data_IF_635928698295
#
_entry.id   IF_635928698295
#
_cell.length_a   1.000
_cell.length_b   1.000
_cell.length_c   1.000
_cell.angle_alpha   90.00
_cell.angle_beta   90.00
_cell.angle_gamma   90.00
#
_symmetry.space_group_name_H-M   'P 1'
#
loop_
_entity.id
_entity.type
_entity.pdbx_description
1 polymer ?
#
# COMPACT_ATOMS: atom_id res chain seq x y z
N UNK A 1 21.67 -17.18 -3.07
CA UNK A 1 20.68 -16.65 -1.85
C UNK A 1 19.89 -17.75 -1.24
N UNK A 2 19.69 -18.58 -0.08
CA UNK A 2 18.82 -19.23 0.02
C UNK A 2 17.04 -18.54 -0.03
N UNK A 3 16.24 -18.98 -0.23
CA UNK A 3 14.83 -18.51 -0.82
C UNK A 3 14.38 -17.70 0.85
N UNK A 4 14.26 -18.50 1.86
CA UNK A 4 14.32 -18.00 3.29
C UNK A 4 15.37 -16.96 3.84
N UNK A 5 16.60 -16.46 3.08
CA UNK A 5 16.88 -15.30 3.67
C UNK A 5 16.58 -13.96 2.49
N UNK A 6 16.22 -14.39 1.56
CA UNK A 6 15.74 -13.42 0.68
C UNK A 6 14.82 -11.87 1.11
N UNK A 7 15.04 -10.88 1.26
CA UNK A 7 13.86 -9.74 1.37
C UNK A 7 13.73 -8.61 0.77
N UNK A 8 12.46 -8.56 -0.06
CA UNK A 8 12.38 -7.11 -0.63
C UNK A 8 10.72 -6.57 -0.74
N UNK A 9 10.55 -6.35 -1.56
CA UNK A 9 9.20 -6.07 -1.70
C UNK A 9 8.56 -6.24 -3.06
N UNK A 10 7.16 -6.71 -4.05
CA UNK A 10 6.88 -6.62 -5.36
C UNK A 10 6.09 -5.34 -5.17
N UNK A 11 5.56 -4.44 -5.95
CA UNK A 11 4.73 -3.38 -6.55
C UNK A 11 3.83 -4.51 -7.61
N UNK A 12 2.92 -5.02 -7.22
CA UNK A 12 1.94 -5.61 -7.79
C UNK A 12 0.84 -5.35 -7.22
N UNK A 13 0.46 -4.17 -6.75
CA UNK A 13 -1.05 -3.59 -6.74
C UNK A 13 -1.60 -2.89 -7.97
N UNK A 14 -2.33 -4.63 -8.18
CA UNK A 14 -3.50 -4.84 -9.61
C UNK A 14 -4.50 -3.72 -9.62
N UNK A 15 -5.06 -3.32 -8.63
CA UNK A 15 -6.17 -2.68 -8.46
C UNK A 15 -6.14 -1.24 -8.57
N UNK A 16 -4.75 -0.40 -7.90
CA UNK A 16 -4.06 0.67 -8.55
C UNK A 16 -3.68 0.75 -9.95
N UNK A 17 -3.66 -0.13 -10.26
CA UNK A 17 -3.34 -0.51 -11.79
C UNK A 17 -4.81 0.17 -12.70
N UNK A 18 -5.81 -0.47 -12.61
CA UNK A 18 -7.30 0.17 -12.61
C UNK A 18 -7.75 1.61 -12.89
N UNK A 19 -7.76 1.71 -11.29
CA UNK A 19 -8.02 2.85 -10.59
C UNK A 19 -7.27 4.17 -11.16
N UNK A 20 -6.08 4.45 -11.04
CA UNK A 20 -5.69 5.13 -11.44
C UNK A 20 -4.18 5.54 -12.51
N UNK A 21 -4.25 4.04 -13.10
CA UNK A 21 -2.63 4.14 -13.99
C UNK A 21 -3.06 3.74 -15.44
N UNK A 22 -4.29 2.58 -15.22
CA UNK A 22 -4.48 2.26 -16.71
C UNK A 22 -3.97 1.17 -17.34
N UNK A 23 -2.88 0.68 -16.57
CA UNK A 23 -1.44 0.28 -17.23
C UNK A 23 -1.76 -1.38 -16.68
N UNK A 24 -2.78 -2.47 -17.18
CA UNK A 24 -2.58 -3.98 -16.31
C UNK A 24 -2.38 -4.90 -17.80
N UNK A 25 -2.30 -6.38 -17.47
CA UNK A 25 -2.04 -6.93 -18.77
C UNK A 25 -3.46 -7.65 -18.77
N UNK A 26 -3.90 -8.24 -17.53
CA UNK A 26 -4.85 -9.34 -17.89
C UNK A 26 -6.22 -8.29 -17.09
N UNK A 27 -7.29 -9.37 -16.87
CA UNK A 27 -8.77 -8.83 -16.51
C UNK A 27 -8.37 -8.74 -14.73
N UNK A 28 -9.23 -8.15 -14.04
CA UNK A 28 -9.63 -8.12 -12.93
C UNK A 28 -9.46 -9.67 -12.09
N UNK A 29 -9.91 -10.75 -12.24
CA UNK A 29 -10.12 -12.20 -11.86
C UNK A 29 -9.08 -12.63 -12.04
N UNK A 30 -7.90 -12.75 -13.09
CA UNK A 30 -6.95 -13.13 -13.19
C UNK A 30 -5.77 -13.13 -12.50
N UNK A 31 -6.27 -11.57 -12.91
CA UNK A 31 -4.77 -10.69 -12.03
C UNK A 31 -5.05 -10.74 -10.08
N UNK A 32 -6.06 -10.77 -9.72
CA UNK A 32 -6.51 -11.37 -8.01
C UNK A 32 -5.90 -12.35 -7.65
N UNK A 33 -5.87 -13.78 -8.86
CA UNK A 33 -5.66 -14.99 -8.67
C UNK A 33 -3.97 -14.97 -8.71
N UNK A 34 -3.47 -13.89 -9.52
CA UNK A 34 -1.90 -14.11 -9.37
C UNK A 34 -1.71 -13.79 -7.83
N UNK A 35 -2.09 -12.75 -7.27
CA UNK A 35 -1.71 -12.15 -6.48
C UNK A 35 -1.91 -13.04 -5.58
N UNK A 36 -2.99 -13.83 -5.29
CA UNK A 36 -3.53 -14.83 -3.60
C UNK A 36 -2.43 -15.90 -4.06
N UNK A 37 -2.10 -16.35 -5.18
CA UNK A 37 -0.65 -17.53 -5.43
C UNK A 37 0.40 -16.52 -4.72
N UNK A 38 0.92 -15.52 -5.00
CA UNK A 38 1.88 -15.10 -4.61
C UNK A 38 2.38 -14.45 -2.85
N UNK A 39 1.05 -14.60 -2.49
CA UNK A 39 0.28 -14.72 -1.08
C UNK A 39 1.03 -16.57 -0.59
N UNK A 40 0.05 -17.00 -1.12
CA UNK A 40 1.08 -18.24 -0.87
C UNK A 40 2.13 -18.80 -1.00
N UNK A 41 2.47 -18.28 -2.15
CA UNK A 41 3.59 -18.53 -2.59
C UNK A 41 4.70 -18.31 -1.32
N UNK A 42 4.75 -17.38 -1.11
CA UNK A 42 5.84 -16.37 -0.69
C UNK A 42 5.28 -17.03 1.27
N UNK A 43 4.32 -16.82 1.84
CA UNK A 43 3.99 -17.46 2.93
C UNK A 43 5.17 -18.81 3.23
N UNK A 44 4.91 -19.80 2.02
CA UNK A 44 5.55 -21.09 2.31
C UNK A 44 7.39 -20.94 2.24
N UNK A 45 7.68 -20.21 1.49
CA UNK A 45 8.89 -20.58 0.75
C UNK A 45 9.94 -19.10 0.57
N UNK A 46 9.40 -17.85 0.84
CA UNK A 46 10.26 -16.86 0.94
C UNK A 46 9.52 -15.92 2.08
N UNK A 47 9.32 -16.32 3.61
CA UNK A 47 9.13 -15.64 4.50
C UNK A 47 9.53 -14.92 4.93
N UNK A 48 10.35 -13.60 4.68
CA UNK A 48 11.02 -12.12 4.73
C UNK A 48 10.15 -11.61 4.04
N UNK A 49 10.06 -11.76 2.72
CA UNK A 49 9.58 -11.22 1.60
C UNK A 49 7.91 -10.53 1.70
N UNK A 50 7.96 -9.08 1.37
CA UNK A 50 6.82 -8.64 1.23
C UNK A 50 6.00 -8.37 0.16
N UNK A 51 4.96 -9.27 0.41
CA UNK A 51 3.96 -9.82 -0.91
C UNK A 51 3.36 -9.41 -1.64
N UNK A 52 3.06 -7.74 -0.99
CA UNK A 52 2.62 -6.68 -1.89
C UNK A 52 3.05 -5.10 -1.43
N UNK A 53 2.77 -4.24 -1.96
CA UNK A 53 3.12 -2.58 -2.48
C UNK A 53 1.39 -2.20 -2.14
N UNK A 54 0.68 -2.20 -1.69
CA UNK A 54 -0.80 -1.28 -1.89
C UNK A 54 -0.64 0.36 -2.15
N UNK A 55 -0.86 0.95 -3.25
CA UNK A 55 -0.45 1.72 -3.35
C UNK A 55 -1.51 2.77 -3.80
N UNK A 56 -1.53 3.89 -2.39
CA UNK A 56 -2.19 5.04 -2.62
C UNK A 56 -1.19 6.60 -3.24
N UNK A 57 0.21 5.90 -3.61
CA UNK A 57 0.85 7.15 -4.15
C UNK A 57 0.27 7.20 -6.03
N UNK A 58 -0.09 7.09 -6.30
CA UNK A 58 -0.46 6.69 -7.98
C UNK A 58 -1.77 7.49 -7.51
N UNK A 59 -2.78 7.17 -7.36
CA UNK A 59 -4.05 7.59 -6.71
C UNK A 59 -3.83 8.90 -6.44
N UNK A 60 -3.13 9.16 -5.77
CA UNK A 60 -3.04 10.86 -5.03
C UNK A 60 -2.26 11.60 -6.01
N UNK A 61 -1.32 11.28 -7.04
CA UNK A 61 -0.74 11.75 -8.13
C UNK A 61 -1.95 11.91 -9.05
N UNK A 62 -2.76 10.98 -9.34
CA UNK A 62 -3.98 11.12 -10.01
C UNK A 62 -5.03 12.55 -9.95
N UNK A 63 -4.72 12.89 -8.86
CA UNK A 63 -5.41 13.53 -8.34
C UNK A 63 -6.75 14.07 -7.31
N UNK A 64 -6.45 12.98 -6.40
CA UNK A 64 -7.44 12.38 -5.35
C UNK A 64 -6.94 13.64 -3.81
N UNK A 65 -7.67 13.23 -3.18
CA UNK A 65 -7.65 13.96 -2.33
C UNK A 65 -7.19 13.45 -1.08
N UNK A 66 -6.23 13.94 0.04
CA UNK A 66 -5.77 13.00 1.15
C UNK A 66 -6.68 11.81 1.75
N UNK A 67 -8.38 12.23 2.06
CA UNK A 67 -9.10 11.40 2.45
C UNK A 67 -9.43 9.82 1.40
N UNK A 68 -9.77 10.60 0.11
CA UNK A 68 -9.70 9.46 -0.84
C UNK A 68 -8.85 8.61 -1.44
N UNK A 69 -7.17 9.20 -0.83
CA UNK A 69 -6.11 8.29 -0.73
C UNK A 69 -6.59 7.31 0.14
N UNK A 70 -6.61 7.44 1.74
CA UNK A 70 -6.76 6.58 2.57
C UNK A 70 -8.08 5.61 2.17
N UNK A 71 -9.10 6.03 1.68
CA UNK A 71 -10.32 5.46 1.26
C UNK A 71 -10.07 4.41 0.29
N UNK A 72 -9.71 4.83 -1.04
CA UNK A 72 -9.48 3.92 -2.13
C UNK A 72 -8.04 2.83 -1.29
N UNK A 73 -6.87 3.21 -0.94
CA UNK A 73 -5.81 2.33 -0.86
C UNK A 73 -6.46 1.21 0.45
N UNK A 74 -7.32 1.52 1.52
CA UNK A 74 -7.70 0.60 2.42
C UNK A 74 -8.75 -0.29 1.42
N UNK A 75 -9.97 0.33 0.58
CA UNK A 75 -10.27 -0.65 -0.01
C UNK A 75 -9.63 -1.57 -0.57
N UNK A 76 -8.68 -1.18 -1.22
CA UNK A 76 -8.01 -1.90 -2.13
C UNK A 76 -7.36 -3.14 -1.49
N UNK A 77 -6.32 -2.69 0.15
CA UNK A 77 -6.34 -3.22 0.89
C UNK A 77 -7.22 -4.48 1.28
N UNK A 78 -8.46 -4.07 2.06
CA UNK A 78 -9.67 -4.91 2.05
C UNK A 78 -9.89 -5.93 0.73
N UNK A 79 -9.91 -5.57 -0.24
CA UNK A 79 -10.31 -6.52 -1.78
C UNK A 79 -8.86 -7.45 -1.35
N UNK A 80 -8.01 -7.26 -1.47
CA UNK A 80 -6.74 -8.08 -1.19
C UNK A 80 -6.68 -9.25 -0.23
N UNK A 81 -7.43 -9.27 0.79
CA UNK A 81 -7.44 -9.64 2.29
C UNK A 81 -8.72 -11.10 2.05
N UNK A 82 -9.81 -10.10 1.55
CA UNK A 82 -10.81 -10.69 1.10
C UNK A 82 -10.78 -12.27 0.24
N UNK A 83 -9.50 -11.80 -0.62
CA UNK A 83 -9.50 -12.65 -1.85
C UNK A 83 -8.47 -13.56 -1.34
N UNK A 84 -7.49 -13.46 -0.32
CA UNK A 84 -6.26 -14.34 0.15
C UNK A 84 -7.13 -15.23 1.03
N UNK A 85 -8.61 -14.92 1.81
CA UNK A 85 -9.03 -15.54 2.78
C UNK A 85 -9.97 -16.33 2.20
N UNK A 86 -10.68 -15.65 0.96
CA UNK A 86 -11.58 -16.96 0.10
C UNK A 86 -10.93 -17.59 -0.77
N UNK A 87 -9.41 -17.90 -0.67
CA UNK A 87 -8.34 -18.66 -1.62
C UNK A 87 -7.91 -19.89 -0.42
N UNK A 88 -8.31 -19.84 0.88
CA UNK A 88 -7.95 -20.59 2.04
C UNK A 88 -7.07 -20.40 2.92
N UNK A 89 -6.74 -18.85 2.67
CA UNK A 89 -5.34 -18.46 3.71
C UNK A 89 -5.94 -18.10 5.25
N UNK A 90 -4.87 -18.16 6.33
CA UNK A 90 -5.38 -17.62 7.65
C UNK A 90 -4.97 -15.94 7.67
N UNK A 91 -5.80 -15.25 7.64
CA UNK A 91 -4.95 -13.57 7.92
C UNK A 91 -3.88 -12.88 8.26
N UNK A 92 -3.03 -14.42 9.33
CA UNK A 92 -2.10 -13.44 10.00
C UNK A 92 -0.95 -14.28 9.61
N UNK A 93 -1.00 -15.03 8.64
CA UNK A 93 -0.20 -15.75 8.05
C UNK A 93 0.73 -14.94 6.71
N UNK A 94 -0.47 -14.31 6.26
CA UNK A 94 0.13 -12.99 5.21
C UNK A 94 -0.22 -11.87 5.40
N UNK A 95 -0.70 -11.34 6.76
CA UNK A 95 -0.91 -9.79 6.57
C UNK A 95 0.18 -9.10 7.06
N UNK A 96 1.25 -9.69 7.83
CA UNK A 96 2.56 -8.63 8.34
C UNK A 96 3.47 -8.99 7.55
N UNK A 97 3.34 -9.41 6.20
CA UNK A 97 4.24 -9.06 5.18
C UNK A 97 3.90 -8.32 3.79
N UNK A 98 2.34 -7.37 3.93
CA UNK A 98 2.01 -6.22 3.37
C UNK A 98 2.72 -5.13 4.23
N UNK A 99 3.12 -3.96 2.62
CA UNK A 99 3.33 -3.48 2.51
C UNK A 99 2.41 -2.13 2.13
N UNK A 100 2.24 -0.54 2.51
CA UNK A 100 1.53 -0.03 2.08
C UNK A 100 2.41 0.92 1.40
N UNK A 101 1.74 2.35 0.37
CA UNK A 101 2.47 3.13 -0.45
C UNK A 101 2.07 4.78 -0.33
N UNK A 102 2.18 5.16 0.16
CA UNK A 102 1.71 6.81 0.72
C UNK A 102 2.42 7.71 -0.27
N UNK A 103 1.84 8.58 -1.11
CA UNK A 103 1.94 9.96 -0.97
C UNK A 103 2.12 10.91 0.20
N UNK A 104 3.10 12.18 0.02
CA UNK A 104 3.16 12.83 0.63
C UNK A 104 2.91 14.14 0.27
N UNK A 105 2.17 15.37 0.45
CA UNK A 105 2.11 16.31 -0.11
C UNK A 105 2.65 17.76 0.25
N UNK A 106 2.50 18.62 0.36
CA UNK A 106 3.38 20.08 0.77
C UNK A 106 2.10 20.39 2.05
N UNK A 107 1.07 20.56 1.81
CA UNK A 107 -0.18 20.90 3.09
C UNK A 107 0.65 19.98 4.74
N UNK A 108 1.82 20.13 5.08
CA UNK A 108 2.33 19.20 5.95
C UNK A 108 1.15 18.19 7.50
N UNK A 109 0.26 19.81 7.50
CA UNK A 109 -0.72 19.43 8.86
C UNK A 109 -1.65 18.49 8.23
N UNK A 110 -2.11 18.61 7.45
CA UNK A 110 -2.85 17.37 6.89
C UNK A 110 -2.12 15.81 6.41
N UNK A 111 -0.85 15.90 5.69
CA UNK A 111 0.18 15.15 5.67
C UNK A 111 0.28 14.01 7.30
N UNK A 112 0.17 14.88 8.26
CA UNK A 112 0.48 14.00 9.94
C UNK A 112 -0.38 13.20 9.42
N UNK A 113 -1.60 14.23 9.38
CA UNK A 113 -3.14 13.77 10.47
C UNK A 113 -3.86 12.45 9.04
N UNK A 114 -3.36 12.95 8.06
CA UNK A 114 -3.48 11.44 6.88
C UNK A 114 -2.83 10.40 7.63
N UNK A 115 -1.43 10.48 7.91
CA UNK A 115 -0.60 8.98 7.99
C UNK A 115 -1.39 8.77 9.65
N UNK A 116 -1.51 9.63 10.54
CA UNK A 116 -1.95 8.94 11.81
C UNK A 116 -3.65 8.37 11.31
N UNK A 117 -4.07 8.85 10.77
CA UNK A 117 -5.81 8.13 10.43
C UNK A 117 -5.59 6.93 9.80
N UNK A 118 -5.10 7.12 8.45
CA UNK A 118 -4.49 5.86 8.05
C UNK A 118 -4.01 4.77 8.98
N UNK A 119 -3.40 4.43 9.92
CA UNK A 119 -2.64 3.46 10.75
C UNK A 119 -4.10 2.97 11.65
N UNK A 120 -4.56 4.28 12.03
CA UNK A 120 -5.73 3.98 12.94
C UNK A 120 -6.60 2.88 12.38
N UNK A 121 -7.23 3.14 11.09
CA UNK A 121 -8.62 3.12 10.08
C UNK A 121 -8.10 1.63 10.24
N UNK A 122 -6.77 1.16 9.60
CA UNK A 122 -6.30 -0.11 9.29
C UNK A 122 -6.14 -0.90 10.10
N UNK A 123 -5.67 -0.78 11.34
CA UNK A 123 -5.74 -1.20 12.62
C UNK A 123 -7.05 -2.15 12.84
N UNK A 124 -8.17 -0.74 12.98
CA UNK A 124 -9.45 -1.01 13.44
C UNK A 124 -9.89 -2.14 12.29
N UNK A 125 -9.75 -1.71 10.80
CA UNK A 125 -10.23 -3.05 9.88
C UNK A 125 -10.03 -4.39 9.99
N UNK A 126 -8.21 -4.31 10.24
CA UNK A 126 -7.88 -5.92 10.58
C UNK A 126 -8.31 -6.51 11.82
N UNK A 127 -8.57 -5.75 13.12
CA UNK A 127 -9.03 -6.28 14.39
C UNK A 127 -10.87 -6.30 14.06
N UNK A 128 -11.74 -5.92 13.30
CA UNK A 128 -12.99 -6.12 13.87
C UNK A 128 -13.94 -6.31 12.36
N UNK A 129 -12.97 -6.28 11.30
CA UNK A 129 -13.35 -7.08 10.05
C UNK A 129 -12.63 -8.26 9.93
N UNK A 130 -11.55 -8.58 9.74
CA UNK A 130 -10.89 -9.79 9.77
C UNK A 130 -10.54 -10.55 10.80
N UNK A 131 -10.56 -10.04 12.09
CA UNK A 131 -10.03 -10.95 13.10
C UNK A 131 -8.95 -11.36 13.44
N UNK A 132 -8.17 -10.25 12.76
CA UNK A 132 -6.31 -10.88 13.33
C UNK A 132 -6.17 -10.61 14.82
N UNK A 133 -5.46 -11.60 14.89
CA UNK A 133 -4.87 -11.92 16.44
C UNK A 133 -2.65 -11.37 16.98
N UNK A 134 -2.76 -11.83 15.59
CA UNK A 134 -1.31 -10.98 15.43
C UNK A 134 -0.97 -9.23 15.80
N UNK A 135 -0.29 -8.86 16.37
CA UNK A 135 -0.28 -7.05 16.05
C UNK A 135 0.91 -6.84 14.91
N UNK A 136 1.43 -7.77 14.56
CA UNK A 136 2.00 -7.45 13.46
C UNK A 136 1.03 -7.39 11.86
N UNK A 137 -0.13 -8.15 12.37
CA UNK A 137 -0.82 -8.39 11.11
C UNK A 137 -1.66 -6.72 10.98
N UNK A 138 -2.08 -6.43 12.13
CA UNK A 138 -2.95 -4.92 12.39
C UNK A 138 -1.76 -3.83 11.95
N UNK A 139 -0.81 -3.79 11.61
CA UNK A 139 0.37 -3.12 11.70
C UNK A 139 0.19 -2.21 10.26
N UNK A 140 0.02 -0.95 10.03
CA UNK A 140 -0.05 -0.01 8.87
C UNK A 140 1.69 0.13 8.14
N UNK A 141 2.33 -1.24 7.78
CA UNK A 141 3.13 -0.83 7.11
C UNK A 141 3.59 0.12 6.13
N UNK A 142 4.75 1.15 6.28
CA UNK A 142 4.42 1.71 4.83
C UNK A 142 5.62 2.48 4.56
N UNK A 143 5.64 2.34 3.07
CA UNK A 143 6.19 3.61 2.54
C UNK A 143 6.13 5.06 1.99
N UNK A 144 6.26 6.24 2.28
CA UNK A 144 6.02 7.31 1.96
C UNK A 144 7.37 7.96 0.74
N UNK A 145 6.63 8.67 -0.66
CA UNK A 145 7.04 9.34 -1.82
C UNK A 145 6.26 10.79 -1.72
N UNK A 146 7.63 11.94 -1.59
CA UNK A 146 6.95 12.93 -1.66
C UNK A 146 6.50 13.03 -3.16
N UNK A 147 5.18 14.37 -3.19
CA UNK A 147 4.44 14.48 -4.43
C UNK A 147 5.30 14.77 -5.46
N UNK A 148 5.31 14.29 -6.70
CA UNK A 148 6.27 14.72 -8.01
C UNK A 148 5.04 15.57 -8.57
N UNK A 149 3.77 15.70 -8.55
CA UNK A 149 2.57 16.59 -8.98
C UNK A 149 2.93 17.58 -8.33
N UNK A 150 2.96 18.15 -6.96
CA UNK A 150 3.49 19.38 -6.60
C UNK A 150 4.59 19.67 -7.21
N UNK A 151 5.79 19.31 -7.82
CA UNK A 151 6.75 20.34 -8.65
C UNK A 151 6.54 20.78 -9.16
N UNK A 152 7.73 22.26 -10.18
CA UNK A 152 7.43 22.46 -11.12
C UNK A 152 8.46 22.92 -12.12
N UNK A 153 8.94 22.84 -13.32
CA UNK A 153 9.48 22.21 -13.99
C UNK A 153 10.28 23.88 -14.11
N UNK A 154 10.14 24.63 -13.88
CA UNK A 154 9.69 26.45 -14.06
C UNK A 154 10.22 27.11 -13.07
N UNK A 155 10.60 26.17 -12.03
CA UNK A 155 10.97 27.04 -10.78
C UNK A 155 11.91 25.43 -9.54
N UNK A 156 13.02 24.95 -10.38
CA UNK A 156 13.87 23.89 -9.91
C UNK A 156 14.45 24.27 -8.45
N UNK A 157 15.13 25.38 -8.52
CA UNK A 157 15.47 25.61 -7.22
C UNK A 157 14.49 25.48 -6.32
N UNK A 158 13.31 25.90 -6.31
CA UNK A 158 12.01 26.32 -5.01
C UNK A 158 11.50 24.89 -4.71
N UNK A 159 11.63 23.44 -6.03
CA UNK A 159 11.34 22.12 -5.45
C UNK A 159 11.70 21.38 -4.71
N UNK A 160 13.34 21.90 -4.30
CA UNK A 160 14.17 21.48 -3.03
C UNK A 160 13.61 22.21 -1.74
N UNK A 161 12.63 23.03 -1.65
CA UNK A 161 11.63 23.48 -0.37
C UNK A 161 10.48 23.17 -0.22
N UNK A 162 10.26 22.71 -1.72
CA UNK A 162 8.92 21.88 -1.63
C UNK A 162 9.27 20.70 -1.03
N UNK A 163 10.00 19.43 -1.48
CA UNK A 163 10.45 18.51 -1.09
C UNK A 163 10.84 18.57 0.04
N UNK A 164 11.70 19.05 0.77
CA UNK A 164 11.71 19.73 2.12
C UNK A 164 10.30 18.98 2.87
N UNK A 165 9.44 19.98 2.80
CA UNK A 165 8.25 20.12 3.70
C UNK A 165 7.71 18.84 3.27
N UNK A 166 7.44 18.64 2.10
CA UNK A 166 6.87 17.30 2.03
C UNK A 166 7.52 16.24 3.06
N UNK A 167 8.87 15.88 2.93
CA UNK A 167 9.16 15.18 3.78
C UNK A 167 9.31 15.19 5.22
N UNK A 168 8.86 16.57 6.35
CA UNK A 168 8.97 16.98 7.37
C UNK A 168 7.53 16.43 7.45
N UNK A 169 6.76 15.54 6.97
CA UNK A 169 5.36 15.64 7.22
C UNK A 169 5.58 13.75 7.87
#
# INVERSE_FOLDING_TARGET
VPADQLKGTIQNDILKEYAARGTYIFPPRPSMRLITNIFEYCSKNVPKWNTISISGYHIREAGSTASQEIAFTIADGIAYCEAAIKAGLHIDDFAGRRSFFWNAHSNVLEEVAKFRASRRVWAKVMKERFHAEKPKSMMLRVHTQTAGSMLTAQQPNNNIVRVALQTAA
#
